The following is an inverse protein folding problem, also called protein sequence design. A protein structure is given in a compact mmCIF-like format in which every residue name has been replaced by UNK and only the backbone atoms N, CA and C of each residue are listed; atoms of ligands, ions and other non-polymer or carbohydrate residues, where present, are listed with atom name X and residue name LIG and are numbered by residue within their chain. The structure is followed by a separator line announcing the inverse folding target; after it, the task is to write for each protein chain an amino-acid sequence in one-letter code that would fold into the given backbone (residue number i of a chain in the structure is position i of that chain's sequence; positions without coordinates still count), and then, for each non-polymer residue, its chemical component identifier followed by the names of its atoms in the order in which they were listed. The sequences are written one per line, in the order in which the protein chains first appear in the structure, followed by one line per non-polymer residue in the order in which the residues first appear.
data_IF_135523787067
#
_entry.id   IF_135523787067
#
_cell.length_a   1.000
_cell.length_b   1.000
_cell.length_c   1.000
_cell.angle_alpha   90.00
_cell.angle_beta   90.00
_cell.angle_gamma   90.00
#
_symmetry.space_group_name_H-M   'P 1'
#
loop_
_entity.id
_entity.type
_entity.pdbx_description
1 polymer ?
#
# COMPACT_ATOMS: atom_id res chain seq x y z
N UNK A 1 30.51 51.73 43.49
CA UNK A 1 31.12 52.39 42.30
C UNK A 1 30.87 51.47 40.81
N UNK A 2 30.14 51.38 40.21
CA UNK A 2 28.83 52.27 39.39
C UNK A 2 28.46 51.40 38.62
N UNK A 3 26.80 52.00 38.31
CA UNK A 3 26.54 52.63 37.09
C UNK A 3 26.90 51.72 35.99
N UNK A 4 26.06 51.27 35.16
CA UNK A 4 24.63 51.43 34.98
C UNK A 4 24.68 51.88 33.03
N UNK A 5 23.40 51.38 31.99
CA UNK A 5 23.22 52.02 30.88
C UNK A 5 24.17 51.90 29.93
N UNK A 6 23.20 51.98 28.59
CA UNK A 6 22.44 51.92 27.65
C UNK A 6 22.30 51.80 26.19
N UNK A 7 21.16 51.42 25.64
CA UNK A 7 20.95 51.59 24.04
C UNK A 7 21.45 51.51 22.96
N UNK A 8 21.64 50.44 22.47
CA UNK A 8 19.99 50.74 21.19
C UNK A 8 20.75 50.96 19.34
N UNK A 9 19.97 49.96 18.36
CA UNK A 9 19.31 50.61 17.73
C UNK A 9 19.62 49.40 16.45
N UNK A 10 18.57 49.24 15.57
CA UNK A 10 17.96 48.68 14.53
C UNK A 10 18.66 48.07 13.54
N UNK A 11 18.28 46.79 13.17
CA UNK A 11 18.59 46.70 11.41
C UNK A 11 18.22 45.40 11.06
N UNK A 12 17.51 44.64 10.20
CA UNK A 12 16.78 43.88 9.85
C UNK A 12 17.78 43.85 8.65
N UNK A 13 18.10 42.90 8.10
CA UNK A 13 18.39 42.26 6.99
C UNK A 13 18.12 40.85 6.39
N UNK A 14 17.44 40.71 5.47
CA UNK A 14 16.73 39.66 4.75
C UNK A 14 17.80 38.87 3.70
N UNK A 15 18.46 38.16 3.66
CA UNK A 15 19.49 37.58 2.68
C UNK A 15 18.35 36.47 1.69
N UNK A 16 17.97 36.75 0.90
CA UNK A 16 17.78 36.04 -0.64
C UNK A 16 18.52 35.30 -0.49
N UNK A 17 18.14 33.90 -1.00
CA UNK A 17 18.50 33.06 -1.81
C UNK A 17 18.67 32.86 -3.74
N UNK A 18 19.64 33.18 -4.53
CA UNK A 18 19.95 32.94 -5.65
C UNK A 18 19.07 32.11 -6.25
N UNK A 19 18.17 32.11 -7.74
CA UNK A 19 18.44 31.37 -8.26
C UNK A 19 19.00 32.03 -9.70
N UNK A 20 19.66 31.34 -10.53
CA UNK A 20 20.37 31.17 -11.82
C UNK A 20 19.55 30.85 -13.08
N UNK A 21 19.77 31.95 -13.53
CA UNK A 21 19.03 31.80 -15.19
C UNK A 21 19.78 31.93 -16.28
N UNK A 22 20.52 30.65 -16.94
CA UNK A 22 21.09 30.71 -18.27
C UNK A 22 20.21 31.30 -19.58
N UNK A 23 20.65 32.10 -19.77
CA UNK A 23 20.12 32.80 -21.24
C UNK A 23 21.38 32.39 -22.23
N UNK A 24 20.48 31.53 -23.49
CA UNK A 24 21.31 32.37 -24.99
C UNK A 24 20.80 32.47 -25.91
N UNK A 25 21.04 33.48 -26.50
CA UNK A 25 20.44 34.51 -27.69
C UNK A 25 21.56 34.19 -28.55
N UNK A 26 21.47 33.97 -30.21
CA UNK A 26 20.58 34.00 -31.15
C UNK A 26 21.67 33.99 -32.41
N UNK A 27 20.81 34.13 -33.25
CA UNK A 27 21.13 34.85 -34.71
C UNK A 27 21.40 33.65 -36.10
N UNK A 28 20.79 33.87 -37.27
CA UNK A 28 21.00 34.08 -38.58
C UNK A 28 19.63 33.16 -39.57
N UNK A 29 18.88 34.17 -40.25
CA UNK A 29 18.01 34.22 -41.42
C UNK A 29 19.02 33.97 -42.51
N UNK A 30 18.28 33.00 -43.54
CA UNK A 30 18.28 33.20 -45.04
C UNK A 30 17.13 32.40 -45.40
N UNK A 31 16.70 32.84 -46.63
CA UNK A 31 15.35 32.33 -47.55
C UNK A 31 15.81 31.51 -48.55
N UNK A 32 14.64 30.58 -48.88
CA UNK A 32 14.48 30.40 -50.46
C UNK A 32 13.29 29.36 -50.84
N UNK A 33 12.48 29.00 -51.09
CA UNK A 33 11.81 28.62 -52.74
C UNK A 33 11.66 26.72 -52.32
N UNK A 34 10.75 26.43 -52.77
CA UNK A 34 9.90 25.91 -53.51
C UNK A 34 9.71 24.26 -53.51
N UNK A 35 8.63 23.79 -53.86
CA UNK A 35 8.03 22.58 -54.33
C UNK A 35 8.46 21.15 -53.94
N UNK A 36 7.14 20.57 -53.75
CA UNK A 36 6.00 20.15 -54.45
C UNK A 36 5.27 19.41 -53.84
N UNK A 37 3.71 19.70 -54.35
CA UNK A 37 2.83 18.98 -53.65
C UNK A 37 2.92 17.28 -54.01
N UNK A 38 1.72 16.58 -52.84
CA UNK A 38 1.53 15.15 -53.58
C UNK A 38 0.19 15.10 -52.55
N UNK A 39 -0.58 15.00 -53.77
CA UNK A 39 -2.23 14.51 -53.27
C UNK A 39 -2.19 13.17 -52.86
N UNK A 40 -2.99 12.87 -51.91
CA UNK A 40 -3.59 11.21 -51.19
C UNK A 40 -4.97 11.25 -50.47
N UNK A 41 -5.79 10.69 -50.90
CA UNK A 41 -7.57 10.87 -51.13
C UNK A 41 -8.52 10.88 -49.82
N UNK A 42 -9.34 11.56 -49.95
CA UNK A 42 -10.34 11.55 -48.77
C UNK A 42 -11.32 10.77 -49.58
N UNK A 43 -12.15 9.66 -48.60
CA UNK A 43 -13.54 9.06 -48.92
C UNK A 43 -13.86 8.33 -47.30
N UNK A 44 -14.84 8.54 -47.07
CA UNK A 44 -15.87 9.29 -46.44
C UNK A 44 -16.64 8.57 -45.15
N UNK A 45 -17.51 9.44 -44.32
CA UNK A 45 -17.40 9.54 -43.08
C UNK A 45 -18.83 8.49 -43.33
N UNK A 46 -18.28 7.07 -42.33
CA UNK A 46 -19.31 6.10 -42.12
C UNK A 46 -20.18 6.20 -41.02
N UNK A 47 -21.09 6.88 -40.57
CA UNK A 47 -22.13 6.54 -39.15
C UNK A 47 -22.30 5.01 -39.04
N UNK A 48 -21.90 4.44 -37.95
CA UNK A 48 -22.34 3.40 -36.94
C UNK A 48 -22.37 3.50 -36.15
N UNK A 49 -23.58 3.35 -35.51
CA UNK A 49 -24.52 2.95 -34.04
C UNK A 49 -23.43 1.63 -33.74
N UNK A 50 -23.31 1.56 -32.71
CA UNK A 50 -22.81 0.91 -31.80
C UNK A 50 -23.36 0.58 -30.50
N UNK A 51 -24.48 0.01 -30.49
CA UNK A 51 -25.12 -0.25 -29.37
C UNK A 51 -24.72 0.11 -27.97
N UNK A 52 -24.77 0.04 -27.08
CA UNK A 52 -24.29 0.04 -25.39
C UNK A 52 -24.36 -1.64 -25.56
N UNK A 53 -23.15 -2.09 -24.89
CA UNK A 53 -22.37 -3.23 -24.19
C UNK A 53 -21.93 -2.38 -22.90
N UNK A 54 -22.47 -2.19 -21.68
CA UNK A 54 -22.28 -2.43 -20.37
C UNK A 54 -21.88 -3.89 -20.11
N UNK A 55 -20.55 -3.63 -20.20
CA UNK A 55 -19.57 -4.84 -19.36
C UNK A 55 -19.45 -4.74 -18.35
N UNK A 56 -20.81 -4.78 -17.80
CA UNK A 56 -20.58 -5.20 -16.08
C UNK A 56 -19.51 -6.81 -15.80
N UNK A 57 -18.56 -6.02 -15.09
CA UNK A 57 -17.43 -7.38 -14.17
C UNK A 57 -18.61 -7.66 -12.84
N UNK A 58 -18.66 -8.93 -13.77
CA UNK A 58 -19.91 -9.34 -12.32
C UNK A 58 -18.71 -11.05 -12.52
N UNK A 59 -18.03 -11.09 -11.20
CA UNK A 59 -17.34 -12.04 -11.10
C UNK A 59 -17.70 -13.34 -11.21
N UNK A 60 -18.34 -14.34 -11.55
CA UNK A 60 -19.21 -15.33 -11.40
C UNK A 60 -19.24 -15.50 -10.45
N UNK A 61 -19.69 -15.93 -9.48
CA UNK A 61 -20.06 -17.06 -7.87
C UNK A 61 -20.12 -18.31 -8.56
N UNK A 62 -19.08 -18.75 -8.60
CA UNK A 62 -18.06 -20.36 -8.39
C UNK A 62 -16.83 -20.49 -9.00
N UNK A 63 -16.15 -21.29 -8.50
CA UNK A 63 -15.12 -22.11 -8.30
C UNK A 63 -14.00 -22.70 -7.62
N UNK A 64 -13.87 -23.31 -6.77
CA UNK A 64 -12.87 -23.66 -5.94
C UNK A 64 -11.77 -22.69 -5.38
N UNK A 65 -12.15 -22.36 -4.18
CA UNK A 65 -11.00 -22.24 -3.23
C UNK A 65 -10.25 -23.26 -2.90
N UNK A 66 -9.84 -24.31 -3.76
CA UNK A 66 -8.69 -25.17 -3.23
C UNK A 66 -7.38 -25.18 -2.97
N UNK A 67 -6.95 -25.13 -1.89
CA UNK A 67 -5.73 -24.89 -1.16
C UNK A 67 -4.64 -25.91 -1.60
N UNK A 68 -3.84 -25.36 -3.07
CA UNK A 68 -3.08 -26.70 -3.14
C UNK A 68 -1.90 -25.43 -2.22
N UNK A 69 -1.26 -26.43 -1.84
CA UNK A 69 -0.10 -26.23 -0.83
C UNK A 69 1.64 -26.34 -1.65
N UNK A 70 1.20 -26.57 -2.68
CA UNK A 70 2.59 -26.47 -3.96
C UNK A 70 3.09 -24.96 -4.49
N UNK A 71 4.29 -24.80 -4.68
CA UNK A 71 4.41 -23.48 -4.92
C UNK A 71 3.93 -23.36 -6.78
N UNK A 72 3.72 -22.88 -7.41
CA UNK A 72 2.94 -22.88 -8.60
C UNK A 72 4.20 -22.35 -9.55
N UNK A 73 4.48 -23.46 -10.38
CA UNK A 73 5.20 -22.91 -11.33
C UNK A 73 5.23 -22.66 -12.65
N UNK A 74 3.65 -21.69 -12.44
CA UNK A 74 3.01 -21.04 -13.66
C UNK A 74 4.25 -19.72 -13.51
N UNK A 75 3.98 -19.43 -15.03
CA UNK A 75 4.71 -17.62 -15.05
C UNK A 75 3.61 -16.79 -14.64
N UNK A 76 4.17 -15.85 -13.55
CA UNK A 76 3.21 -14.46 -12.86
C UNK A 76 3.34 -13.37 -14.01
N UNK A 77 2.24 -12.70 -14.60
CA UNK A 77 1.85 -12.07 -15.43
C UNK A 77 1.66 -10.43 -14.75
N UNK A 78 2.01 -9.79 -14.93
CA UNK A 78 1.54 -8.53 -13.78
C UNK A 78 1.98 -7.05 -14.90
N UNK A 79 1.14 -7.25 -15.57
CA UNK A 79 1.08 -6.39 -17.20
C UNK A 79 -0.13 -5.74 -17.43
N UNK A 80 -1.01 -6.38 -16.38
CA UNK A 80 -2.74 -5.99 -16.50
C UNK A 80 -3.33 -5.39 -15.75
N UNK A 81 -4.29 -4.56 -15.69
CA UNK A 81 -5.02 -4.22 -14.72
C UNK A 81 -6.04 -4.75 -13.99
N UNK A 82 -6.33 -6.01 -14.97
CA UNK A 82 -7.93 -6.79 -14.73
C UNK A 82 -6.86 -8.10 -13.88
N UNK A 83 -6.00 -8.61 -13.93
CA UNK A 83 -5.31 -9.73 -13.42
C UNK A 83 -4.88 -8.97 -11.77
N UNK A 84 -4.15 -7.87 -12.19
CA UNK A 84 -3.92 -7.39 -10.28
C UNK A 84 -5.07 -7.23 -10.10
N UNK A 85 -6.32 -6.30 -10.08
CA UNK A 85 -7.26 -6.28 -8.91
C UNK A 85 -7.53 -7.45 -8.80
N UNK A 86 -7.71 -8.94 -9.65
CA UNK A 86 -8.62 -10.30 -9.28
C UNK A 86 -7.56 -10.49 -8.27
N UNK A 87 -6.21 -10.75 -8.37
CA UNK A 87 -5.20 -11.16 -7.48
C UNK A 87 -5.18 -10.59 -6.23
N UNK A 88 -5.07 -9.22 -6.13
CA UNK A 88 -4.99 -8.54 -4.81
C UNK A 88 -6.60 -8.56 -4.13
N UNK A 89 -7.60 -8.84 -5.00
CA UNK A 89 -8.64 -9.02 -4.21
C UNK A 89 -8.90 -10.41 -4.32
N UNK A 90 -8.80 -11.20 -4.18
CA UNK A 90 -8.49 -12.67 -3.89
C UNK A 90 -7.70 -12.73 -3.01
N UNK A 91 -6.65 -12.15 -2.60
CA UNK A 91 -5.94 -12.17 -1.27
C UNK A 91 -5.80 -11.57 -0.57
N UNK A 92 -6.78 -10.26 -0.56
CA UNK A 92 -7.86 -9.67 0.39
C UNK A 92 -8.82 -10.54 1.07
N UNK A 93 -9.60 -11.09 0.09
CA UNK A 93 -10.32 -11.96 0.66
C UNK A 93 -10.32 -13.23 1.35
N UNK A 94 -9.06 -13.57 1.31
CA UNK A 94 -8.24 -14.80 1.54
C UNK A 94 -8.08 -14.43 3.08
N UNK A 95 -6.66 -13.55 3.40
CA UNK A 95 -6.68 -12.74 4.55
C UNK A 95 -8.11 -12.49 5.37
N UNK A 96 -9.00 -11.79 4.76
CA UNK A 96 -10.44 -11.71 5.62
C UNK A 96 -10.87 -12.43 6.25
N UNK A 97 -10.76 -13.58 5.49
CA UNK A 97 -11.40 -15.27 5.77
C UNK A 97 -10.87 -15.95 7.49
N UNK A 98 -9.40 -15.41 6.83
CA UNK A 98 -8.31 -15.90 8.26
C UNK A 98 -8.54 -14.78 8.98
N UNK A 99 -9.36 -13.98 9.43
CA UNK A 99 -9.40 -12.41 10.75
C UNK A 99 -8.40 -11.82 10.74
N UNK A 100 -7.86 -11.88 9.14
CA UNK A 100 -6.96 -10.64 9.12
C UNK A 100 -7.39 -9.19 9.64
N UNK A 101 -7.03 -8.27 10.28
CA UNK A 101 -7.33 -7.07 10.20
C UNK A 101 -6.25 -6.51 10.06
N UNK A 102 -5.11 -6.37 9.64
CA UNK A 102 -4.19 -5.42 8.99
C UNK A 102 -3.54 -6.75 7.75
N UNK A 103 -3.75 -5.79 6.33
CA UNK A 103 -2.97 -5.97 5.42
C UNK A 103 -2.19 -4.95 4.51
N UNK A 104 -1.28 -5.56 4.04
CA UNK A 104 -0.33 -4.88 2.91
C UNK A 104 -0.59 -5.42 1.43
N UNK A 105 -1.13 -4.46 1.17
CA UNK A 105 -0.95 -4.59 -0.61
C UNK A 105 -0.27 -4.02 -1.55
N UNK A 106 0.63 -4.60 -2.41
CA UNK A 106 1.19 -3.42 -2.96
C UNK A 106 1.34 -4.14 -4.45
N UNK A 107 1.28 -3.54 -5.52
CA UNK A 107 1.11 -4.26 -6.94
C UNK A 107 2.03 -3.08 -7.56
N UNK A 108 2.27 -3.32 -8.82
CA UNK A 108 3.73 -3.40 -9.90
C UNK A 108 2.91 -1.62 -10.38
N UNK A 109 3.88 -0.57 -10.67
CA UNK A 109 3.26 0.36 -11.36
C UNK A 109 2.82 -0.40 -12.82
N UNK A 110 1.53 0.49 -13.45
CA UNK A 110 0.59 0.20 -14.50
C UNK A 110 0.89 0.89 -15.17
N UNK A 111 1.68 0.39 -16.62
CA UNK A 111 2.14 0.95 -17.51
C UNK A 111 1.57 2.23 -18.35
N UNK A 112 0.63 2.68 -18.34
CA UNK A 112 -0.15 3.85 -19.03
C UNK A 112 0.12 4.84 -18.20
N UNK A 113 1.24 5.10 -16.98
CA UNK A 113 2.04 5.66 -16.34
C UNK A 113 3.13 5.56 -16.18
N UNK A 114 3.84 4.89 -17.03
CA UNK A 114 5.42 4.94 -17.55
C UNK A 114 5.59 6.14 -18.77
N UNK A 115 4.34 6.13 -19.61
CA UNK A 115 4.63 7.53 -20.50
C UNK A 115 4.80 9.15 -20.36
N UNK A 116 4.90 9.19 -19.42
CA UNK A 116 4.82 10.98 -18.87
C UNK A 116 5.42 10.55 -17.08
N UNK A 117 6.42 11.81 -16.87
CA UNK A 117 7.42 11.64 -15.96
C UNK A 117 6.82 13.04 -14.88
N UNK A 118 5.12 13.02 -15.42
CA UNK A 118 4.89 14.34 -15.37
C UNK A 118 3.37 14.73 -14.73
N UNK A 119 2.62 13.35 -13.68
CA UNK A 119 1.27 13.66 -13.39
C UNK A 119 1.61 12.52 -12.09
N UNK A 120 1.73 13.60 -11.28
CA UNK A 120 1.33 12.70 -9.72
C UNK A 120 -0.14 12.05 -9.35
N UNK A 121 -0.78 13.01 -10.26
CA UNK A 121 -2.15 12.72 -10.15
C UNK A 121 -2.90 11.93 -10.83
N UNK A 122 -1.92 11.26 -11.85
CA UNK A 122 -2.15 9.97 -12.72
C UNK A 122 -1.95 8.70 -11.73
N UNK A 123 -0.91 8.97 -11.07
CA UNK A 123 -0.57 7.90 -9.99
C UNK A 123 -1.96 7.75 -8.98
N UNK A 124 -2.16 8.73 -8.49
CA UNK A 124 -3.16 9.25 -7.13
C UNK A 124 -4.29 8.54 -7.72
N UNK A 125 -4.71 8.78 -8.68
CA UNK A 125 -6.11 8.61 -9.29
C UNK A 125 -6.66 7.32 -9.51
N UNK A 126 -5.31 6.75 -10.11
CA UNK A 126 -4.96 5.01 -10.67
C UNK A 126 -5.18 4.36 -8.87
N UNK A 127 -4.68 5.06 -8.08
CA UNK A 127 -4.72 4.65 -6.83
C UNK A 127 -6.08 3.98 -6.43
N UNK A 128 -6.73 5.27 -5.97
CA UNK A 128 -8.23 5.01 -6.45
C UNK A 128 -9.29 4.51 -7.08
N UNK A 129 -8.93 4.41 -8.53
CA UNK A 129 -9.63 3.28 -8.98
C UNK A 129 -9.48 2.14 -8.85
N UNK A 130 -8.18 1.52 -8.24
CA UNK A 130 -8.00 0.21 -7.42
C UNK A 130 -8.58 0.35 -6.51
N UNK A 131 -8.82 0.92 -5.50
CA UNK A 131 -9.62 1.20 -4.58
C UNK A 131 -10.83 0.97 -4.10
N UNK A 132 -11.56 1.68 -5.11
CA UNK A 132 -13.15 1.67 -6.01
C UNK A 132 -13.27 -0.02 -6.30
N UNK A 133 -11.89 -0.34 -7.35
CA UNK A 133 -12.43 -1.46 -8.04
C UNK A 133 -12.38 -2.46 -6.48
N UNK A 134 -11.30 -2.95 -5.66
CA UNK A 134 -11.14 -3.64 -4.56
C UNK A 134 -12.73 -3.77 -3.70
N UNK A 135 -13.04 -2.24 -3.72
CA UNK A 135 -14.23 -2.24 -2.44
C UNK A 135 -15.68 -2.45 -2.75
N UNK A 136 -15.45 -2.41 -4.45
CA UNK A 136 -16.86 -3.07 -5.44
C UNK A 136 -16.82 -4.61 -5.00
N UNK A 137 -15.56 -5.63 -5.08
CA UNK A 137 -15.65 -7.04 -4.96
C UNK A 137 -15.76 -6.83 -3.49
N UNK A 138 -15.08 -6.38 -2.21
CA UNK A 138 -15.67 -6.35 -0.76
C UNK A 138 -17.25 -5.99 -0.69
N UNK A 139 -17.55 -5.31 -0.92
CA UNK A 139 -19.44 -5.35 -0.95
C UNK A 139 -20.32 -6.27 -1.20
N UNK A 140 -19.50 -7.01 -2.23
CA UNK A 140 -20.28 -8.18 -2.51
C UNK A 140 -20.03 -9.60 -1.57
N UNK A 141 -19.54 -9.23 -0.65
CA UNK A 141 -19.03 -9.96 0.96
C UNK A 141 -19.90 -9.21 2.56
N UNK A 142 -20.72 -7.92 1.96
CA UNK A 142 -21.31 -7.73 2.91
C UNK A 142 -20.58 -6.90 3.85
N UNK A 143 -19.13 -6.38 3.11
CA UNK A 143 -18.43 -5.41 4.24
C UNK A 143 -18.92 -4.24 3.41
N UNK A 144 -19.27 -2.73 4.39
CA UNK A 144 -19.18 -1.43 4.61
C UNK A 144 -17.29 -1.36 3.54
N UNK A 145 -17.06 -0.54 3.28
CA UNK A 145 -15.41 -0.30 2.91
C UNK A 145 -15.34 1.59 2.80
N UNK A 146 -14.41 1.92 3.47
CA UNK A 146 -13.93 3.23 3.57
C UNK A 146 -12.75 3.37 3.04
N UNK A 147 -12.53 4.15 1.53
CA UNK A 147 -11.38 4.76 0.80
C UNK A 147 -10.85 5.46 1.74
N UNK A 148 -9.61 6.20 2.44
CA UNK A 148 -8.85 6.70 2.93
C UNK A 148 -7.61 7.43 2.74
N UNK A 149 -7.93 8.49 2.10
CA UNK A 149 -7.07 9.72 1.60
C UNK A 149 -6.24 10.58 2.62
N UNK A 150 -4.91 11.03 1.95
CA UNK A 150 -3.56 11.81 2.96
C UNK A 150 -4.70 12.91 3.57
N UNK A 151 -5.58 13.81 2.70
CA UNK A 151 -6.31 14.59 3.17
C UNK A 151 -7.50 15.06 2.70
N UNK A 152 -8.49 16.14 3.12
CA UNK A 152 -9.30 16.42 2.28
C UNK A 152 -9.34 17.35 1.40
N UNK A 153 -8.28 17.90 0.85
CA UNK A 153 -8.37 18.11 -0.74
C UNK A 153 -8.47 17.20 -1.70
N UNK A 154 -7.76 16.30 -1.55
CA UNK A 154 -7.95 15.00 -1.98
C UNK A 154 -9.30 13.82 -1.99
N UNK A 155 -9.24 13.56 -0.75
CA UNK A 155 -11.13 13.63 -1.34
C UNK A 155 -12.35 14.13 -1.90
N UNK A 156 -11.72 15.39 -1.68
CA UNK A 156 -12.56 16.33 -2.94
C UNK A 156 -12.73 16.28 -4.03
N UNK A 157 -11.14 16.17 -4.17
CA UNK A 157 -10.51 15.62 -5.61
C UNK A 157 -10.95 13.99 -6.41
N UNK A 158 -10.88 13.73 -5.53
CA UNK A 158 -11.46 12.00 -5.89
C UNK A 158 -12.91 11.90 -5.99
N UNK A 159 -13.64 12.63 -5.49
CA UNK A 159 -15.11 12.38 -5.20
C UNK A 159 -15.86 13.69 -6.58
N UNK A 160 -14.86 14.49 -7.23
CA UNK A 160 -15.24 15.28 -8.43
C UNK A 160 -14.78 14.13 -9.72
N UNK A 161 -14.27 13.61 -9.04
CA UNK A 161 -13.57 12.75 -10.54
C UNK A 161 -14.43 11.30 -10.55
N UNK A 162 -14.58 10.41 -9.66
CA UNK A 162 -15.15 9.33 -9.69
C UNK A 162 -16.72 9.57 -8.67
N UNK A 163 -16.97 10.57 -8.64
CA UNK A 163 -18.11 10.60 -7.66
C UNK A 163 -19.93 10.07 -7.88
N UNK A 164 -19.70 9.76 -9.66
CA UNK A 164 -20.95 8.91 -10.34
C UNK A 164 -20.19 7.50 -10.41
N UNK A 165 -19.09 7.14 -9.68
CA UNK A 165 -18.58 5.90 -9.62
C UNK A 165 -19.11 4.82 -8.53
N UNK A 166 -18.88 6.08 -7.45
CA UNK A 166 -18.95 5.89 -6.04
C UNK A 166 -20.61 5.83 -5.75
N UNK A 167 -21.37 6.65 -6.13
CA UNK A 167 -23.18 7.08 -6.27
C UNK A 167 -23.76 5.65 -6.38
N UNK A 168 -22.56 4.64 -7.62
CA UNK A 168 -23.82 3.32 -8.19
C UNK A 168 -23.45 2.41 -6.63
N UNK A 169 -22.72 2.52 -5.26
CA UNK A 169 -22.70 1.66 -4.69
C UNK A 169 -22.84 2.11 -3.28
N UNK A 170 -23.57 1.67 -2.39
CA UNK A 170 -24.31 2.53 -1.13
C UNK A 170 -22.95 1.91 0.06
N UNK A 171 -22.49 1.14 -0.48
CA UNK A 171 -21.40 0.43 0.87
C UNK A 171 -19.93 1.13 0.54
N UNK A 172 -19.60 1.84 -0.48
CA UNK A 172 -18.39 2.67 -0.76
C UNK A 172 -18.37 4.06 -0.45
N UNK A 173 -17.33 4.06 0.78
CA UNK A 173 -17.53 5.51 0.68
C UNK A 173 -15.91 6.59 0.43
N UNK A 174 -15.71 7.94 0.21
CA UNK A 174 -14.00 8.62 0.92
C UNK A 174 -13.60 8.85 2.19
N UNK A 175 -13.40 9.08 2.86
CA UNK A 175 -12.54 9.86 3.83
C UNK A 175 -10.84 10.12 3.75
N UNK A 176 -10.86 10.96 4.84
CA UNK A 176 -9.51 11.73 4.67
C UNK A 176 -8.77 11.41 5.86
N UNK A 177 -7.62 11.10 6.29
CA UNK A 177 -6.82 10.85 7.28
C UNK A 177 -6.38 12.01 8.02
N UNK A 178 -6.11 13.54 7.62
CA UNK A 178 -5.71 14.68 7.64
C UNK A 178 -6.91 15.41 7.48
N UNK A 179 -7.68 15.89 8.55
CA UNK A 179 -8.95 16.84 8.09
C UNK A 179 -8.91 17.64 9.75
N UNK A 180 -10.18 18.74 9.78
CA UNK A 180 -10.20 19.67 11.11
C UNK A 180 -11.31 18.38 11.62
N UNK A 181 -10.75 18.51 13.03
CA UNK A 181 -10.94 17.73 14.12
C UNK A 181 -12.50 17.19 14.06
N UNK A 182 -11.89 16.10 13.95
CA UNK A 182 -13.78 15.25 13.62
C UNK A 182 -14.07 14.94 12.43
N UNK A 183 -13.35 13.58 11.89
CA UNK A 183 -14.36 13.42 10.77
C UNK A 183 -13.88 11.94 10.88
N UNK A 184 -12.91 11.30 11.30
CA UNK A 184 -12.23 9.69 11.61
C UNK A 184 -12.94 10.05 13.55
N UNK A 185 -12.56 11.05 13.99
CA UNK A 185 -13.46 11.05 15.15
C UNK A 185 -14.65 11.24 15.50
N UNK A 186 -15.56 12.22 14.65
CA UNK A 186 -16.36 12.13 14.66
C UNK A 186 -17.40 11.02 14.23
N UNK A 187 -17.00 10.18 12.98
CA UNK A 187 -17.35 9.12 12.71
C UNK A 187 -17.29 7.79 13.82
N UNK A 188 -16.49 8.01 14.71
CA UNK A 188 -15.84 6.95 15.63
C UNK A 188 -16.86 7.98 17.14
N UNK A 189 -16.96 9.15 17.08
CA UNK A 189 -17.75 9.72 18.39
C UNK A 189 -19.60 9.42 18.49
N UNK A 190 -19.51 9.45 17.16
CA UNK A 190 -21.54 9.13 17.11
C UNK A 190 -22.11 7.80 17.57
N UNK A 191 -21.56 6.88 18.21
CA UNK A 191 -21.47 5.39 18.56
C UNK A 191 -21.82 5.95 20.09
N UNK A 192 -22.18 6.92 20.50
CA UNK A 192 -22.87 6.91 21.99
C UNK A 192 -24.60 6.73 21.74
N UNK A 193 -24.94 7.23 20.65
CA UNK A 193 -26.10 7.17 20.40
C UNK A 193 -27.49 6.26 20.08
N UNK A 194 -26.91 5.29 20.21
CA UNK A 194 -27.54 3.93 20.00
C UNK A 194 -28.21 3.33 20.52
N UNK A 195 -27.27 2.96 21.86
CA UNK A 195 -27.84 2.37 23.35
C UNK A 195 -29.09 2.79 23.95
N UNK A 196 -29.92 3.95 23.72
CA UNK A 196 -31.03 4.97 24.51
C UNK A 196 -32.42 4.45 23.41
N UNK A 197 -32.20 3.90 22.62
CA UNK A 197 -33.94 3.31 21.69
C UNK A 197 -34.84 2.18 22.03
N UNK A 198 -34.95 1.61 23.47
CA UNK A 198 -35.47 0.36 23.77
C UNK A 198 -36.68 1.40 24.90
N UNK A 199 -37.11 2.69 25.06
CA UNK A 199 -38.01 2.78 25.80
C UNK A 199 -38.46 3.88 24.80
N UNK A 200 -40.02 3.82 25.02
CA UNK A 200 -40.80 4.27 23.51
C UNK A 200 -41.51 6.23 23.93
N UNK A 201 -42.50 6.15 22.70
CA UNK A 201 -42.97 7.51 22.82
C UNK A 201 -42.28 9.10 22.05
N UNK A 202 -42.73 9.30 21.12
CA UNK A 202 -42.51 10.96 20.94
C UNK A 202 -42.36 11.29 19.56
N UNK A 203 -43.81 11.74 19.14
CA UNK A 203 -43.74 12.34 17.57
C UNK A 203 -43.37 13.54 17.59
N UNK A 204 -42.52 13.94 16.17
CA UNK A 204 -42.17 15.29 15.94
C UNK A 204 -41.57 15.30 14.35
N UNK A 205 -41.82 16.44 13.75
CA UNK A 205 -41.69 16.54 12.46
C UNK A 205 -39.72 17.36 11.89
N UNK A 206 -39.66 16.36 10.73
CA UNK A 206 -38.79 17.18 10.10
C UNK A 206 -37.52 17.36 10.14
N UNK A 207 -36.42 16.37 9.02
CA UNK A 207 -35.05 16.89 8.55
C UNK A 207 -34.74 16.08 7.63
N UNK A 208 -34.00 16.76 6.55
CA UNK A 208 -33.32 16.24 5.46
C UNK A 208 -32.21 14.58 5.71
N UNK A 209 -33.09 13.87 5.01
CA UNK A 209 -32.10 12.38 5.41
C UNK A 209 -30.58 12.62 5.31
N UNK A 210 -30.18 12.66 6.29
CA UNK A 210 -28.45 12.10 6.11
C UNK A 210 -28.66 10.35 5.93
N UNK A 211 -27.72 10.07 5.28
CA UNK A 211 -27.32 9.31 4.91
C UNK A 211 -27.19 8.10 6.06
N UNK A 212 -27.50 6.72 6.15
CA UNK A 212 -27.11 6.55 7.72
C UNK A 212 -25.87 6.35 7.88
N UNK A 213 -25.22 6.27 9.06
CA UNK A 213 -24.24 5.71 9.93
C UNK A 213 -23.70 4.36 9.69
N UNK A 214 -23.50 3.94 8.75
CA UNK A 214 -23.28 2.22 8.81
C UNK A 214 -21.81 2.48 9.28
N UNK A 215 -21.85 1.17 9.94
CA UNK A 215 -20.86 0.85 10.78
C UNK A 215 -19.48 0.38 9.77
N UNK A 216 -18.12 1.24 9.72
CA UNK A 216 -17.27 0.63 8.42
C UNK A 216 -16.42 -0.59 8.63
N UNK A 217 -16.54 -1.73 8.19
CA UNK A 217 -15.91 -3.16 8.47
C UNK A 217 -14.09 -3.08 8.07
N UNK A 218 -14.09 -2.17 7.04
CA UNK A 218 -12.80 -2.41 6.14
C UNK A 218 -12.27 -0.44 5.93
N UNK A 219 -11.17 -0.13 6.02
CA UNK A 219 -10.73 0.79 5.36
C UNK A 219 -9.15 0.26 4.08
N UNK A 220 -9.14 0.99 3.71
CA UNK A 220 -8.58 1.00 2.46
C UNK A 220 -7.69 2.16 2.53
N UNK A 221 -6.53 2.13 2.66
CA UNK A 221 -5.56 3.75 3.00
C UNK A 221 -4.61 3.42 1.63
N UNK A 222 -4.54 4.75 0.91
CA UNK A 222 -4.29 4.75 -0.36
C UNK A 222 -3.11 6.17 -0.38
N UNK A 223 -2.37 6.24 -1.16
CA UNK A 223 -1.50 7.78 -1.25
C UNK A 223 -0.92 8.04 0.01
N UNK A 224 -1.18 8.11 1.12
CA UNK A 224 -0.53 8.57 2.14
C UNK A 224 1.25 8.34 2.63
N UNK A 225 1.56 9.52 2.76
CA UNK A 225 2.94 9.34 3.48
C UNK A 225 3.41 9.18 5.01
N UNK A 226 4.96 9.20 4.87
CA UNK A 226 5.12 8.78 6.61
C UNK A 226 4.53 10.15 7.52
N UNK A 227 4.33 10.87 7.04
CA UNK A 227 3.63 12.24 7.91
C UNK A 227 1.87 12.09 8.52
N UNK A 228 1.40 11.08 7.71
CA UNK A 228 -0.41 10.88 7.52
C UNK A 228 0.34 9.32 7.89
N UNK A 229 0.66 8.79 7.67
CA UNK A 229 0.78 6.93 8.76
C UNK A 229 1.70 7.29 10.50
N UNK A 230 1.59 8.51 10.78
CA UNK A 230 1.62 8.88 12.30
C UNK A 230 0.06 8.86 12.71
N UNK A 231 -0.88 9.44 11.79
CA UNK A 231 -2.09 9.95 11.94
C UNK A 231 -3.03 8.87 12.35
N UNK A 232 -2.81 7.96 11.03
CA UNK A 232 -3.14 6.62 11.10
C UNK A 232 -2.85 5.58 12.21
N UNK A 233 -1.91 5.66 12.76
CA UNK A 233 -1.33 5.03 13.63
C UNK A 233 -2.14 5.18 14.78
N UNK A 234 -2.63 6.81 15.45
CA UNK A 234 -3.39 6.90 16.45
C UNK A 234 -4.65 6.84 15.66
N UNK A 235 -4.96 7.03 14.88
CA UNK A 235 -6.89 6.43 14.59
C UNK A 235 -6.66 5.06 14.64
N UNK A 236 -6.01 4.01 14.26
CA UNK A 236 -6.10 2.65 14.67
C UNK A 236 -6.25 2.32 15.97
N UNK A 237 -5.07 2.68 16.72
CA UNK A 237 -5.19 2.26 18.08
C UNK A 237 -6.33 2.74 18.58
N UNK A 238 -6.67 4.41 18.59
CA UNK A 238 -7.59 5.14 19.04
C UNK A 238 -8.77 4.04 19.46
N UNK A 239 -9.62 3.34 18.00
CA UNK A 239 -10.50 2.89 17.56
C UNK A 239 -9.86 1.17 18.45
N UNK A 240 -8.98 1.29 18.31
CA UNK A 240 -8.89 -0.28 19.02
C UNK A 240 -9.48 -0.49 21.10
N UNK A 241 -8.40 0.80 21.03
CA UNK A 241 -8.61 1.04 22.47
C UNK A 241 -9.84 1.11 22.99
N UNK A 242 -10.85 1.78 22.07
CA UNK A 242 -12.33 2.16 22.29
C UNK A 242 -13.36 0.79 22.81
N UNK A 243 -12.88 -0.23 21.04
CA UNK A 243 -13.10 -1.42 20.80
C UNK A 243 -13.22 -2.37 22.45
N UNK A 244 -11.91 -2.57 22.73
CA UNK A 244 -11.17 -2.87 24.20
C UNK A 244 -12.15 -2.59 25.01
N UNK A 245 -12.26 -0.88 25.55
CA UNK A 245 -13.29 -0.76 26.72
C UNK A 245 -14.59 -1.30 26.34
N UNK A 246 -15.06 -1.31 25.49
CA UNK A 246 -16.73 -1.72 25.24
C UNK A 246 -16.45 -3.32 25.43
N UNK A 247 -15.56 -4.17 24.64
CA UNK A 247 -15.71 -5.45 24.85
C UNK A 247 -15.16 -5.63 26.72
N UNK A 248 -14.11 -5.15 26.98
CA UNK A 248 -14.51 -5.05 28.42
C UNK A 248 -13.30 -6.67 28.94
N UNK A 249 -13.42 -7.45 29.88
CA UNK A 249 -12.79 -8.40 29.97
C UNK A 249 -13.14 -9.26 29.62
N UNK A 250 -14.36 -9.64 28.27
CA UNK A 250 -14.68 -11.05 27.66
C UNK A 250 -13.19 -11.03 26.32
N UNK A 251 -12.98 -11.95 25.71
CA UNK A 251 -12.77 -12.27 24.90
C UNK A 251 -13.50 -12.91 23.57
N UNK A 252 -13.34 -12.53 22.34
CA UNK A 252 -14.31 -13.18 21.37
C UNK A 252 -13.94 -14.87 21.28
N UNK A 253 -15.06 -14.76 20.39
CA UNK A 253 -15.83 -15.56 20.01
C UNK A 253 -14.36 -16.85 19.28
N UNK A 254 -14.03 -17.98 20.02
CA UNK A 254 -13.33 -19.01 19.19
C UNK A 254 -11.74 -18.74 19.91
N UNK A 255 -11.59 -17.24 20.58
CA UNK A 255 -10.01 -17.07 21.46
C UNK A 255 -10.28 -17.46 23.46
N UNK A 256 -9.26 -18.20 23.32
CA UNK A 256 -9.01 -17.92 24.79
C UNK A 256 -7.85 -17.84 25.19
N UNK A 257 -7.98 -17.55 27.08
CA UNK A 257 -6.61 -16.52 27.35
C UNK A 257 -6.26 -17.58 27.91
N UNK A 258 -4.45 -17.89 28.03
CA UNK A 258 -4.07 -18.61 28.16
C UNK A 258 -2.62 -18.05 28.85
N UNK A 259 -1.90 -18.40 30.14
CA UNK A 259 -0.62 -17.85 30.74
C UNK A 259 0.67 -18.63 30.33
N UNK A 260 1.43 -17.82 29.65
CA UNK A 260 2.80 -18.48 29.50
C UNK A 260 3.59 -19.09 30.60
N UNK A 261 3.98 -20.37 31.11
CA UNK A 261 4.81 -20.99 31.86
C UNK A 261 5.65 -20.03 32.79
N UNK A 262 6.77 -19.42 31.32
CA UNK A 262 8.00 -18.76 31.67
C UNK A 262 7.80 -17.74 31.87
N UNK A 263 6.79 -17.05 31.61
CA UNK A 263 6.82 -15.34 31.32
C UNK A 263 5.61 -14.99 32.78
N UNK A 264 4.96 -15.65 32.84
CA UNK A 264 3.48 -15.63 33.76
C UNK A 264 2.71 -14.34 32.75
N UNK A 265 2.95 -14.03 31.80
CA UNK A 265 2.43 -13.25 30.62
C UNK A 265 1.13 -14.15 29.93
N UNK A 266 -0.24 -13.23 30.25
CA UNK A 266 -0.93 -13.84 28.81
C UNK A 266 -0.94 -13.77 27.63
N UNK A 267 -1.59 -14.65 26.97
CA UNK A 267 -1.47 -15.37 25.74
C UNK A 267 -2.41 -15.36 25.04
N UNK A 268 -3.45 -15.34 23.73
CA UNK A 268 -4.15 -15.41 23.51
C UNK A 268 -4.16 -16.68 22.29
N UNK A 269 -5.19 -17.74 22.47
CA UNK A 269 -5.60 -18.90 21.27
C UNK A 269 -6.51 -18.81 20.58
N UNK A 270 -6.39 -18.62 19.15
CA UNK A 270 -7.79 -18.94 18.58
C UNK A 270 -8.15 -20.16 18.19
N UNK A 271 -8.80 -20.91 18.91
CA UNK A 271 -8.96 -22.53 18.51
C UNK A 271 -9.76 -22.73 17.25
N UNK A 272 -10.11 -21.71 16.19
CA UNK A 272 -10.70 -22.03 14.93
C UNK A 272 -9.32 -21.55 13.81
N UNK A 273 -8.67 -20.63 14.01
CA UNK A 273 -7.39 -20.17 13.09
C UNK A 273 -6.09 -20.62 13.55
N UNK A 274 -6.19 -21.77 14.01
CA UNK A 274 -4.97 -22.31 15.36
C UNK A 274 -3.78 -20.99 15.69
N UNK A 275 -4.16 -19.30 16.06
CA UNK A 275 -3.77 -18.78 15.80
C UNK A 275 -3.27 -17.96 17.38
N UNK A 276 -2.11 -17.73 17.58
CA UNK A 276 -1.63 -17.38 19.13
C UNK A 276 -1.23 -16.02 18.79
N UNK A 277 -1.69 -15.15 19.87
CA UNK A 277 -1.00 -13.53 20.13
C UNK A 277 -0.94 -13.27 21.41
N UNK A 278 0.24 -12.19 21.95
CA UNK A 278 0.15 -11.80 22.72
C UNK A 278 -0.55 -10.21 22.78
N UNK A 279 -1.20 -9.50 22.42
CA UNK A 279 -1.81 -8.67 22.18
C UNK A 279 -3.35 -9.49 22.45
N UNK A 280 -4.23 -8.51 23.28
CA UNK A 280 -5.95 -8.66 23.33
C UNK A 280 -6.48 -8.89 22.02
N UNK A 281 -7.11 -9.88 21.73
CA UNK A 281 -8.05 -9.84 20.60
C UNK A 281 -9.26 -9.17 21.08
N UNK A 282 -9.34 -8.54 19.69
CA UNK A 282 -10.90 -6.90 19.85
C UNK A 282 -11.77 -7.82 19.10
N UNK A 283 -13.36 -8.07 19.42
CA UNK A 283 -14.33 -8.41 18.28
C UNK A 283 -14.75 -7.19 17.42
N UNK A 284 -14.86 -7.75 16.09
CA UNK A 284 -15.52 -6.60 15.12
C UNK A 284 -14.25 -5.79 14.98
N UNK A 285 -13.37 -6.18 15.13
CA UNK A 285 -11.79 -5.52 14.65
C UNK A 285 -12.26 -4.70 13.33
N UNK A 286 -12.21 -3.57 12.87
CA UNK A 286 -12.42 -3.15 11.52
C UNK A 286 -10.93 -3.42 10.67
N UNK A 287 -10.51 -4.07 9.43
CA UNK A 287 -9.96 -4.58 8.57
C UNK A 287 -9.19 -3.01 8.15
N UNK A 288 -7.73 -2.97 7.83
CA UNK A 288 -6.94 -1.95 7.39
C UNK A 288 -5.84 -2.10 6.56
N UNK A 289 -6.51 -2.31 4.96
CA UNK A 289 -5.58 -2.34 4.32
C UNK A 289 -4.75 -1.39 3.94
N UNK A 290 -3.44 -1.34 4.10
CA UNK A 290 -2.38 -0.36 3.09
C UNK A 290 -2.25 -0.59 2.01
N UNK A 291 -2.76 0.18 0.86
CA UNK A 291 -2.77 -0.27 -0.48
C UNK A 291 -1.69 0.68 -1.49
N UNK A 292 -0.80 0.75 -2.01
CA UNK A 292 0.07 0.81 -2.90
C UNK A 292 0.72 1.90 -2.23
N UNK A 293 0.99 1.61 -1.02
CA UNK A 293 2.09 3.10 0.03
C UNK A 293 3.66 3.24 -0.23
N UNK A 294 4.09 2.04 -1.00
CA UNK A 294 5.43 1.75 -1.07
C UNK A 294 6.30 1.63 0.37
N UNK A 295 5.61 0.86 1.15
CA UNK A 295 6.24 0.90 2.89
C UNK A 295 7.71 0.32 3.44
N UNK A 296 8.05 -0.22 1.79
CA UNK A 296 9.35 -0.31 1.67
C UNK A 296 10.17 0.98 1.75
N UNK A 297 10.09 1.64 0.64
CA UNK A 297 10.84 3.18 0.55
C UNK A 297 10.01 4.17 1.55
N UNK A 298 8.96 4.34 2.36
CA UNK A 298 8.49 5.12 3.65
C UNK A 298 9.34 4.67 4.72
N UNK A 299 9.58 3.26 4.78
CA UNK A 299 10.45 2.64 5.93
C UNK A 299 11.99 2.99 6.04
N UNK A 300 12.13 3.32 4.91
CA UNK A 300 13.78 3.73 4.42
C UNK A 300 13.81 4.93 5.46
N UNK A 301 12.51 6.30 5.36
CA UNK A 301 12.78 7.62 5.57
C UNK A 301 12.45 7.81 7.43
N UNK A 302 12.71 6.51 7.75
CA UNK A 302 12.19 6.39 8.98
C UNK A 302 13.24 6.58 10.24
N UNK A 303 13.32 8.12 11.03
CA UNK A 303 14.90 8.20 11.62
C UNK A 303 15.18 9.06 11.05
N UNK A 304 15.21 9.42 9.70
CA UNK A 304 15.63 11.22 9.12
C UNK A 304 15.29 12.27 9.88
N UNK A 305 15.84 13.41 9.96
CA UNK A 305 15.37 14.66 10.53
C UNK A 305 14.24 14.90 9.71
N UNK A 306 13.30 15.37 10.76
CA UNK A 306 11.93 15.62 10.32
C UNK A 306 10.81 14.25 9.55
N UNK A 307 10.98 13.17 10.15
CA UNK A 307 10.75 12.00 9.82
C UNK A 307 10.16 11.27 10.76
N UNK A 308 8.91 10.49 11.54
CA UNK A 308 8.45 9.94 12.42
C UNK A 308 9.66 9.11 13.03
N UNK A 309 9.79 8.26 14.20
CA UNK A 309 11.26 7.25 14.52
C UNK A 309 11.01 5.98 14.08
N UNK A 310 12.29 5.42 14.38
CA UNK A 310 12.03 3.97 13.82
C UNK A 310 10.56 3.11 14.85
N UNK A 311 10.63 3.38 16.22
CA UNK A 311 9.82 2.56 16.74
C UNK A 311 8.39 2.78 16.18
N UNK A 312 7.94 3.70 15.14
CA UNK A 312 6.61 3.06 13.98
C UNK A 312 6.84 1.96 13.06
N UNK A 313 7.65 1.80 13.06
CA UNK A 313 7.90 0.05 11.57
C UNK A 313 7.53 -0.63 13.05
N UNK A 314 8.31 -0.87 13.91
CA UNK A 314 8.42 -1.68 15.27
C UNK A 314 7.11 -2.04 15.87
N UNK A 315 6.62 -1.13 16.21
CA UNK A 315 5.09 -0.84 16.89
C UNK A 315 3.92 -0.79 15.98
N UNK A 316 3.99 -0.54 15.02
CA UNK A 316 2.51 -0.12 14.05
C UNK A 316 2.87 -1.24 12.99
N UNK A 317 3.86 -0.52 11.93
CA UNK A 317 4.01 -1.29 10.50
C UNK A 317 4.49 -2.86 10.51
N UNK A 318 4.92 -3.18 11.05
CA UNK A 318 5.35 -4.60 11.91
C UNK A 318 3.99 -5.88 11.60
N UNK A 319 2.94 -5.21 11.91
CA UNK A 319 1.56 -5.81 12.72
C UNK A 319 0.77 -5.97 11.12
N UNK A 320 1.52 -5.23 10.02
CA UNK A 320 0.73 -5.31 8.65
C UNK A 320 1.19 -6.77 8.30
N UNK A 321 0.39 -7.48 7.70
CA UNK A 321 0.16 -8.95 6.79
C UNK A 321 0.27 -8.36 5.15
N UNK A 322 1.62 -8.81 4.34
CA UNK A 322 1.38 -8.60 3.21
C UNK A 322 0.71 -9.20 2.51
N UNK A 323 -0.25 -9.15 1.78
CA UNK A 323 -1.67 -10.67 1.52
C UNK A 323 -1.18 -10.31 -0.49
N UNK A 324 -0.95 -9.18 -0.80
CA UNK A 324 -0.47 -9.11 -1.84
C UNK A 324 0.18 -8.37 -2.19
N UNK A 325 1.95 -8.75 -2.82
CA UNK A 325 3.04 -8.23 -2.50
C UNK A 325 4.23 -8.31 -4.12
N UNK A 326 4.44 -7.03 -4.17
CA UNK A 326 5.61 -7.30 -5.25
C UNK A 326 6.08 -6.28 -5.13
N UNK A 327 7.59 -6.73 -5.35
CA UNK A 327 8.89 -5.69 -5.23
C UNK A 327 9.72 -5.94 -6.41
N UNK A 328 9.63 -5.35 -7.51
CA UNK A 328 10.97 -5.48 -8.78
C UNK A 328 11.84 -4.45 -8.57
N UNK A 329 12.82 -5.76 -9.09
CA UNK A 329 14.32 -4.96 -8.71
C UNK A 329 15.02 -4.77 -10.67
N UNK A 330 15.80 -3.97 -10.83
CA UNK A 330 16.97 -4.25 -11.97
C UNK A 330 18.08 -4.50 -11.74
N UNK A 331 18.74 -5.45 -11.73
CA UNK A 331 20.24 -5.44 -11.56
C UNK A 331 21.28 -5.45 -12.62
N UNK A 332 22.43 -5.47 -12.43
CA UNK A 332 23.81 -5.65 -13.02
C UNK A 332 24.73 -5.85 -12.63
N UNK A 333 25.46 -7.45 -13.20
CA UNK A 333 26.57 -7.45 -12.91
C UNK A 333 27.52 -7.80 -13.92
N UNK A 334 28.72 -7.38 -13.71
CA UNK A 334 29.77 -7.66 -14.26
C UNK A 334 30.52 -9.02 -14.11
N UNK A 335 30.26 -9.56 -15.59
CA UNK A 335 31.51 -11.30 -15.19
C UNK A 335 33.04 -10.59 -16.32
N UNK A 336 33.24 -12.13 -16.20
CA UNK A 336 35.14 -11.66 -17.02
C UNK A 336 34.93 -12.03 -18.56
N UNK A 337 33.45 -12.82 -18.73
CA UNK A 337 33.42 -13.25 -20.14
C UNK A 337 32.77 -11.81 -20.79
N UNK A 338 32.96 -12.70 -22.36
CA UNK A 338 31.75 -11.78 -22.93
C UNK A 338 30.26 -12.51 -22.83
N UNK A 339 28.80 -10.93 -22.70
CA UNK A 339 29.21 -9.79 -22.67
C UNK A 339 29.70 -8.67 -21.70
N UNK A 340 30.56 -9.45 -20.79
CA UNK A 340 31.03 -8.79 -19.49
C UNK A 340 29.92 -7.82 -18.82
N UNK A 341 28.93 -7.75 -19.06
CA UNK A 341 28.11 -6.46 -18.29
C UNK A 341 26.65 -7.74 -18.32
N UNK A 342 26.12 -8.88 -17.63
CA UNK A 342 24.61 -9.23 -17.65
C UNK A 342 23.83 -8.23 -17.46
N UNK A 343 22.34 -7.96 -17.24
CA UNK A 343 21.85 -6.56 -16.99
C UNK A 343 20.42 -7.88 -16.40
N UNK A 344 19.41 -8.13 -15.40
CA UNK A 344 18.53 -8.88 -15.33
C UNK A 344 17.68 -8.35 -14.15
N UNK A 345 16.70 -8.93 -14.19
CA UNK A 345 15.60 -8.28 -13.29
C UNK A 345 14.57 -9.71 -12.43
N UNK A 346 13.88 -9.12 -11.39
CA UNK A 346 13.79 -9.79 -10.88
C UNK A 346 12.52 -9.29 -9.83
N UNK A 347 11.92 -10.29 -8.93
CA UNK A 347 10.87 -9.52 -7.72
C UNK A 347 11.05 -10.50 -7.01
N UNK A 348 10.55 -10.00 -5.43
CA UNK A 348 9.97 -10.57 -4.26
C UNK A 348 8.51 -10.37 -4.23
N UNK A 349 8.54 -11.31 -4.43
CA UNK A 349 6.79 -11.25 -4.61
C UNK A 349 6.07 -12.71 -3.32
N UNK A 350 4.26 -12.23 -3.60
CA UNK A 350 3.48 -12.68 -2.48
C UNK A 350 2.23 -12.67 -2.99
N UNK A 351 1.46 -13.78 -3.18
CA UNK A 351 0.39 -13.89 -2.87
C UNK A 351 -0.75 -14.77 -1.76
N UNK A 352 -1.18 -14.68 -0.84
CA UNK A 352 -1.85 -15.06 0.66
C UNK A 352 -3.11 -15.75 -0.33
N UNK A 353 -2.52 -17.03 0.16
CA UNK A 353 -1.98 -17.69 1.62
C UNK A 353 -0.70 -18.09 1.20
N UNK A 354 -0.03 -17.96 -0.26
CA UNK A 354 1.06 -18.33 -0.64
C UNK A 354 2.32 -17.98 0.08
N UNK A 355 3.60 -18.81 -0.12
CA UNK A 355 4.57 -18.57 0.58
C UNK A 355 5.43 -16.99 -0.51
N UNK A 356 6.53 -16.67 0.28
CA UNK A 356 7.03 -15.72 -0.40
C UNK A 356 7.86 -16.31 -1.35
N UNK A 357 7.74 -15.62 -2.48
CA UNK A 357 8.33 -16.08 -3.95
C UNK A 357 9.59 -15.08 -4.52
N UNK A 358 10.78 -15.44 -4.85
CA UNK A 358 11.83 -15.25 -5.71
C UNK A 358 11.23 -15.13 -7.00
N UNK A 359 11.07 -14.04 -7.74
CA UNK A 359 10.81 -14.11 -9.11
C UNK A 359 12.16 -13.81 -10.03
N UNK A 360 12.08 -14.35 -11.26
CA UNK A 360 12.98 -14.02 -11.96
C UNK A 360 12.91 -13.78 -13.77
N UNK A 361 12.89 -12.61 -14.22
CA UNK A 361 12.59 -12.41 -15.61
C UNK A 361 12.91 -13.25 -16.53
N UNK A 362 12.09 -13.59 -17.22
CA UNK A 362 12.31 -14.85 -18.15
C UNK A 362 13.42 -13.92 -19.33
N UNK A 363 12.68 -12.79 -20.23
CA UNK A 363 13.29 -11.99 -21.03
C UNK A 363 13.20 -10.81 -20.39
N UNK A 364 14.43 -9.93 -20.74
CA UNK A 364 14.33 -8.90 -19.71
C UNK A 364 13.82 -7.74 -20.52
N UNK A 365 12.54 -6.97 -20.26
CA UNK A 365 11.83 -6.15 -20.56
C UNK A 365 10.08 -6.48 -20.96
N UNK A 366 10.17 -7.97 -21.03
CA UNK A 366 8.86 -8.78 -21.15
C UNK A 366 7.47 -8.62 -20.13
N UNK A 367 8.31 -8.61 -18.73
CA UNK A 367 7.55 -8.12 -17.57
C UNK A 367 6.76 -9.54 -17.17
N UNK A 368 7.26 -10.73 -17.80
CA UNK A 368 7.06 -12.34 -17.48
C UNK A 368 7.73 -12.84 -16.53
N UNK A 369 7.52 -12.83 -15.63
CA UNK A 369 8.47 -13.46 -14.22
C UNK A 369 8.18 -15.19 -13.91
N UNK A 370 9.01 -15.69 -13.76
CA UNK A 370 9.38 -17.19 -13.21
C UNK A 370 9.61 -17.43 -11.99
N UNK A 371 8.90 -17.85 -11.27
CA UNK A 371 9.51 -18.19 -9.75
C UNK A 371 10.48 -19.39 -9.65
N UNK A 372 11.49 -18.57 -8.85
CA UNK A 372 12.93 -19.43 -8.98
C UNK A 372 13.23 -19.94 -7.53
N UNK A 373 12.34 -19.46 -6.76
CA UNK A 373 12.96 -20.10 -4.90
C UNK A 373 11.42 -19.68 -3.99
N UNK A 374 11.27 -20.30 -3.46
CA UNK A 374 10.23 -20.29 -2.54
C UNK A 374 10.21 -20.48 -0.47
N UNK A 375 10.06 -19.73 0.08
CA UNK A 375 10.19 -19.08 1.39
C UNK A 375 9.20 -18.99 2.31
N UNK A 376 9.13 -19.35 3.74
CA UNK A 376 7.42 -19.10 4.64
C UNK A 376 7.85 -17.69 5.08
N UNK A 377 8.80 -17.60 4.88
CA UNK A 377 10.00 -15.96 5.80
C UNK A 377 10.24 -15.32 4.27
N UNK A 378 9.61 -13.82 4.97
CA UNK A 378 10.29 -13.12 3.12
C UNK A 378 11.95 -12.97 3.33
N UNK A 379 12.22 -13.18 2.20
CA UNK A 379 13.64 -12.52 1.59
C UNK A 379 13.95 -11.07 1.69
N UNK A 380 14.91 -10.80 2.09
CA UNK A 380 15.67 -9.42 2.31
C UNK A 380 15.88 -9.19 0.49
N UNK A 381 16.38 -8.12 0.44
CA UNK A 381 16.62 -7.82 -0.52
C UNK A 381 18.12 -8.22 -1.18
N UNK A 382 18.44 -8.28 -0.45
CA UNK A 382 20.03 -9.10 -0.52
C UNK A 382 20.07 -10.92 -0.72
N UNK A 383 19.26 -11.35 0.10
CA UNK A 383 18.90 -12.59 -0.19
C UNK A 383 18.09 -12.85 -1.75
N UNK A 384 17.43 -12.09 -1.63
CA UNK A 384 16.49 -12.36 -3.27
C UNK A 384 17.41 -11.70 -4.53
N UNK A 385 18.34 -10.90 -4.33
CA UNK A 385 19.55 -10.85 -5.38
C UNK A 385 20.24 -12.04 -5.51
N UNK A 386 20.94 -12.65 -4.59
CA UNK A 386 21.53 -13.77 -4.31
C UNK A 386 20.97 -14.86 -4.99
N UNK A 387 19.68 -15.13 -4.49
CA UNK A 387 18.73 -15.93 -5.55
C UNK A 387 18.96 -16.15 -6.95
N UNK A 388 18.29 -14.54 -7.37
CA UNK A 388 18.67 -14.42 -8.61
C UNK A 388 20.01 -14.52 -9.37
N UNK A 389 21.25 -14.49 -9.09
CA UNK A 389 22.84 -14.61 -9.37
C UNK A 389 22.54 -15.81 -9.41
N UNK A 390 22.30 -16.77 -8.33
CA UNK A 390 23.10 -18.33 -8.34
C UNK A 390 21.50 -18.90 -9.00
N UNK A 391 20.32 -19.25 -9.56
CA UNK A 391 19.78 -19.34 -10.45
C UNK A 391 20.33 -19.10 -12.13
N UNK A 392 21.12 -18.06 -12.10
CA UNK A 392 21.57 -17.80 -13.65
C UNK A 392 22.53 -18.08 -13.92
N UNK A 393 23.51 -18.75 -12.83
CA UNK A 393 24.51 -19.42 -12.99
C UNK A 393 26.05 -18.14 -12.67
N UNK A 394 25.65 -17.04 -12.38
CA UNK A 394 26.22 -15.66 -11.60
C UNK A 394 27.19 -16.34 -10.76
N UNK A 395 26.81 -16.53 -10.17
CA UNK A 395 27.94 -17.14 -8.72
C UNK A 395 29.15 -18.15 -9.15
N UNK A 396 30.31 -16.93 -9.13
CA UNK A 396 31.59 -17.89 -9.63
C UNK A 396 32.56 -17.84 -8.11
N UNK A 397 33.38 -18.88 -8.34
CA UNK A 397 34.34 -19.26 -7.20
C UNK A 397 34.88 -17.70 -6.84
N UNK A 398 34.56 -16.98 -6.56
CA UNK A 398 34.65 -15.76 -5.58
C UNK A 398 35.43 -15.70 -4.38
N UNK A 399 36.76 -15.11 -4.18
CA UNK A 399 37.19 -15.22 -2.51
C UNK A 399 37.07 -14.62 -1.64
N UNK A 400 37.03 -14.81 -0.42
CA UNK A 400 35.91 -14.09 0.77
C UNK A 400 36.43 -12.82 0.33
N UNK A 401 37.17 -12.01 0.53
CA UNK A 401 37.67 -10.93 0.58
C UNK A 401 37.20 -10.35 -0.99
N UNK A 402 36.92 -10.28 -1.96
CA UNK A 402 36.40 -10.06 -2.70
C UNK A 402 34.70 -9.87 -2.98
N UNK A 403 33.78 -11.40 -2.40
CA UNK A 403 32.63 -10.90 -2.01
C UNK A 403 32.54 -10.12 -0.48
N UNK A 404 33.10 -9.85 0.54
CA UNK A 404 33.05 -8.87 1.07
C UNK A 404 33.24 -7.29 0.43
N UNK A 405 34.65 -6.97 -0.32
CA UNK A 405 35.00 -5.94 -0.82
C UNK A 405 33.54 -5.39 -1.78
N UNK A 406 32.57 -6.29 -2.40
CA UNK A 406 31.46 -6.00 -3.36
C UNK A 406 30.42 -6.28 -2.89
N UNK A 407 29.86 -7.02 -1.62
CA UNK A 407 29.18 -6.98 -0.82
C UNK A 407 28.89 -5.63 0.82
N UNK A 408 29.90 -5.46 0.53
CA UNK A 408 29.94 -3.92 2.21
C UNK A 408 29.41 -4.64 3.24
N UNK A 409 29.55 -3.37 4.34
CA UNK A 409 29.04 -4.20 5.58
C UNK A 409 27.56 -4.56 5.57
N UNK A 410 26.75 -3.66 4.98
CA UNK A 410 25.70 -3.79 5.54
C UNK A 410 24.33 -4.22 3.91
N UNK A 411 24.17 -5.45 4.17
CA UNK A 411 23.84 -6.14 3.84
C UNK A 411 22.27 -6.22 3.41
N UNK A 412 21.53 -5.58 4.29
CA UNK A 412 19.76 -5.21 4.32
C UNK A 412 19.37 -4.28 4.95
N UNK A 413 18.17 -3.96 4.31
CA UNK A 413 17.71 -2.52 5.43
C UNK A 413 17.92 -2.28 6.60
N UNK A 414 17.48 -1.48 7.43
CA UNK A 414 17.81 -1.58 8.62
C UNK A 414 16.30 -2.07 9.59
N UNK A 415 15.19 -1.99 8.73
CA UNK A 415 14.20 -2.76 9.20
C UNK A 415 14.30 -4.48 8.60
N UNK A 416 15.17 -4.56 8.18
CA UNK A 416 15.40 -5.94 7.84
C UNK A 416 16.21 -6.85 8.41
N UNK A 417 17.02 -6.19 9.40
CA UNK A 417 18.00 -6.77 9.84
C UNK A 417 17.27 -7.61 10.65
N UNK A 418 17.77 -8.54 11.14
CA UNK A 418 17.51 -9.75 12.26
C UNK A 418 17.65 -9.63 13.26
N UNK A 419 18.93 -8.59 13.63
CA UNK A 419 19.37 -8.04 14.89
C UNK A 419 18.44 -7.39 16.19
N UNK A 420 17.32 -6.50 15.24
CA UNK A 420 15.99 -5.99 15.60
C UNK A 420 14.74 -6.36 15.61
N UNK A 421 14.69 -7.63 15.02
CA UNK A 421 13.21 -8.35 15.13
C UNK A 421 12.85 -8.97 16.54
N UNK A 422 13.67 -8.58 17.91
CA UNK A 422 13.63 -9.06 18.74
C UNK A 422 12.37 -7.39 19.35
N UNK A 423 12.94 -5.96 18.76
CA UNK A 423 11.67 -5.08 18.69
C UNK A 423 10.48 -4.90 18.39
N UNK A 424 10.40 -6.11 17.22
CA UNK A 424 8.43 -5.83 16.61
C UNK A 424 7.60 -6.63 17.78
N UNK A 425 6.38 -5.20 17.64
CA UNK A 425 5.71 -6.17 18.31
C UNK A 425 5.07 -7.10 17.35
N UNK A 426 5.05 -7.68 16.17
CA UNK A 426 4.67 -8.60 15.15
C UNK A 426 5.81 -8.73 13.77
N UNK A 427 5.20 -10.25 13.68
CA UNK A 427 6.62 -10.42 12.61
C UNK A 427 5.57 -11.08 10.96
N UNK A 428 4.52 -10.16 11.05
CA UNK A 428 3.63 -10.43 10.33
C UNK A 428 3.52 -9.54 9.15
N UNK A 429 5.04 -8.55 8.94
CA UNK A 429 5.11 -8.59 7.78
C UNK A 429 6.62 -9.25 6.55
N UNK A 430 6.98 -10.07 8.18
CA UNK A 430 7.59 -11.22 7.31
C UNK A 430 7.49 -12.32 7.01
N UNK A 431 5.90 -12.59 8.07
CA UNK A 431 5.13 -14.09 7.68
C UNK A 431 4.26 -14.04 6.89
#
# INVERSE_FOLDING_TARGET
MDMACACGSSGRTVARRVAAVAASRGAGKLRRCARHQALGPKVPVGCSKLGGRQGGLTLARSQNLESSSTPSTSPVVLDNYTDIVNNMTKAVLNGLKDDLTRMEVEFPPVLEADAYKNSSDVYIDANVQFAIALGRVLQEYDRTVQILLPDENEVRRARKIFGQALDMYDNISLGSLTGRGDVISDAIESVKGVFSFLDGQGSGSGQQGSAQDAQVDTYVVINASCSELVDLKKVVDGQRDRLLREQGGAVPDGWQEYKDEKSGRPYFYNAKSERTTWDRPVANEPAVVLMNLELETLRGDLGLVAFPPKDMHYDFLSSFKPVYFIRQRDYSKTITESPYLVNYSGAIYREYPGDWQVLLEETLGDRKYKPISSSKDRYTLFEAKETMMESMGLKGDETPALKFLRTGYQTCTWWEDPKDYDREASDNWRK
#
